data_IF_626719150972
#
_entry.id   IF_626719150972
#
_cell.length_a   1.000
_cell.length_b   1.000
_cell.length_c   1.000
_cell.angle_alpha   90.00
_cell.angle_beta   90.00
_cell.angle_gamma   90.00
#
_symmetry.space_group_name_H-M   'P 1'
#
loop_
_entity.id
_entity.type
_entity.pdbx_description
1 polymer ?
#
# COMPACT_ATOMS: atom_id res chain seq x y z
N UNK A 1 0.35 14.35 1.84
CA UNK A 1 -0.67 13.91 1.24
C UNK A 1 -1.69 12.91 2.29
N UNK A 2 -2.59 12.91 2.07
CA UNK A 2 -3.37 12.62 3.25
C UNK A 2 -4.69 11.19 1.87
N UNK A 3 -4.38 10.37 2.40
CA UNK A 3 -4.97 8.45 2.14
C UNK A 3 -6.09 7.96 2.82
N UNK A 4 -7.63 8.10 2.91
CA UNK A 4 -8.19 7.60 3.85
C UNK A 4 -8.75 6.30 3.50
N UNK A 5 -8.96 5.67 4.59
CA UNK A 5 -9.16 4.07 4.13
C UNK A 5 -9.95 3.94 4.91
N UNK A 6 -10.83 3.04 3.77
CA UNK A 6 -12.71 2.99 4.11
C UNK A 6 -13.19 1.41 4.24
N UNK A 7 -13.60 0.84 5.37
CA UNK A 7 -13.89 0.09 5.31
C UNK A 7 -14.31 -1.68 4.17
N UNK A 8 -14.36 -1.16 3.32
CA UNK A 8 -14.29 -1.65 2.19
C UNK A 8 -13.00 -2.15 1.29
N UNK A 9 -11.98 -1.95 1.75
CA UNK A 9 -10.14 -1.74 1.55
C UNK A 9 -10.40 -0.65 0.63
N UNK A 10 -11.52 0.61 0.06
CA UNK A 10 -11.16 1.12 -0.66
C UNK A 10 -10.29 2.42 -0.05
N UNK A 11 -8.65 2.43 -0.88
CA UNK A 11 -8.05 4.15 -0.38
C UNK A 11 -9.04 5.45 -1.43
N UNK A 12 -9.02 6.71 -0.60
CA UNK A 12 -9.06 7.58 -1.22
C UNK A 12 -7.91 8.49 -1.09
N UNK A 13 -7.37 9.06 -2.20
CA UNK A 13 -6.40 9.97 -2.29
C UNK A 13 -7.22 11.19 -2.08
N UNK A 14 -6.88 12.46 -1.16
CA UNK A 14 -7.62 13.30 -0.81
C UNK A 14 -7.09 14.33 -1.70
N UNK A 15 -5.62 14.73 -2.27
CA UNK A 15 -5.18 15.34 -2.59
C UNK A 15 -5.24 14.99 -4.12
N UNK A 16 -5.91 14.04 -4.80
CA UNK A 16 -5.93 13.88 -6.14
C UNK A 16 -7.68 13.84 -6.37
N UNK A 17 -8.54 13.55 -5.15
CA UNK A 17 -9.90 13.71 -5.28
C UNK A 17 -10.38 12.26 -5.57
N UNK A 18 -9.82 10.88 -5.75
CA UNK A 18 -10.17 9.78 -6.34
C UNK A 18 -9.85 8.60 -5.72
N UNK A 19 -9.76 7.44 -5.58
CA UNK A 19 -9.98 6.10 -4.92
C UNK A 19 -8.65 5.60 -5.91
N UNK A 20 -7.95 5.42 -5.43
CA UNK A 20 -6.56 4.39 -5.19
C UNK A 20 -6.54 3.13 -4.90
N UNK A 21 -5.71 2.86 -5.78
CA UNK A 21 -5.15 1.15 -4.84
C UNK A 21 -3.92 1.07 -4.41
N UNK A 22 -3.27 -0.52 -3.99
CA UNK A 22 -2.03 -0.42 -3.35
C UNK A 22 -1.00 -0.51 -4.27
N UNK A 23 -1.09 -0.38 -5.89
CA UNK A 23 0.21 -0.18 -6.80
C UNK A 23 0.23 1.20 -6.86
N UNK A 24 -0.75 2.14 -6.41
CA UNK A 24 -0.82 3.98 -6.84
C UNK A 24 -0.07 3.95 -5.14
N UNK A 25 -0.08 3.56 -4.02
CA UNK A 25 0.87 3.79 -2.28
C UNK A 25 2.35 2.82 -2.78
N UNK A 26 2.06 2.44 -3.60
CA UNK A 26 3.71 1.90 -3.99
C UNK A 26 4.38 2.63 -4.78
N UNK A 27 3.41 3.41 -5.88
CA UNK A 27 4.34 4.28 -7.01
C UNK A 27 4.65 5.28 -5.74
N UNK A 28 4.08 5.92 -5.05
CA UNK A 28 4.23 6.98 -3.83
C UNK A 28 5.50 6.52 -3.08
N UNK A 29 5.80 5.62 -2.80
CA UNK A 29 7.07 5.47 -2.01
C UNK A 29 8.31 4.93 -2.58
N UNK A 30 8.30 4.66 -3.80
CA UNK A 30 9.07 4.57 -4.81
C UNK A 30 9.68 5.94 -4.91
N UNK A 31 8.75 6.92 -5.03
CA UNK A 31 8.75 8.23 -5.74
C UNK A 31 9.18 9.16 -4.23
N UNK A 32 9.47 8.31 -3.29
CA UNK A 32 9.79 9.10 -2.10
C UNK A 32 8.61 10.49 -1.31
N UNK A 33 7.29 10.33 -2.27
CA UNK A 33 6.47 11.21 -1.96
C UNK A 33 6.00 11.16 -0.20
N UNK A 34 5.72 12.05 0.44
CA UNK A 34 5.37 12.42 2.05
C UNK A 34 3.93 11.82 2.03
N UNK A 35 3.47 11.10 2.48
CA UNK A 35 2.04 10.89 2.65
C UNK A 35 1.55 10.17 4.01
N UNK A 36 0.81 10.11 4.61
CA UNK A 36 0.04 9.39 5.99
C UNK A 36 -1.19 8.87 5.42
N UNK A 37 -1.75 7.36 5.57
CA UNK A 37 -2.99 6.91 6.05
C UNK A 37 -3.77 6.52 6.92
N UNK A 38 -4.70 7.50 6.81
CA UNK A 38 -6.15 7.01 7.95
C UNK A 38 -6.76 6.77 7.93
N UNK A 39 -7.44 6.00 8.77
CA UNK A 39 -8.43 4.90 8.90
C UNK A 39 -9.66 5.69 8.88
N UNK A 40 -10.99 4.98 9.29
CA UNK A 40 -12.22 5.72 9.44
C UNK A 40 -12.53 6.52 10.65
N UNK A 41 -11.35 6.62 11.48
CA UNK A 41 -11.65 7.20 12.96
C UNK A 41 -10.40 7.96 12.97
N UNK A 42 -10.15 8.42 11.73
CA UNK A 42 -8.73 9.26 11.50
C UNK A 42 -7.25 8.96 12.57
N UNK A 43 -7.34 7.68 12.59
CA UNK A 43 -6.06 7.10 13.45
C UNK A 43 -4.68 6.87 12.69
N UNK A 44 -3.55 7.24 12.16
CA UNK A 44 -2.27 6.85 11.17
C UNK A 44 -2.20 5.51 11.33
N UNK A 45 -2.94 4.85 10.28
CA UNK A 45 -1.92 3.66 9.88
C UNK A 45 -1.06 3.26 8.84
N UNK A 46 -0.52 4.23 8.55
CA UNK A 46 0.70 4.21 7.48
C UNK A 46 1.35 2.94 7.79
N UNK A 47 1.85 3.07 8.96
CA UNK A 47 2.73 1.90 9.15
C UNK A 47 2.52 0.58 8.75
N UNK A 48 1.40 0.54 9.47
CA UNK A 48 0.61 -0.67 9.41
C UNK A 48 0.05 -1.66 7.86
N UNK A 49 -0.30 -0.57 6.86
CA UNK A 49 -0.53 -0.42 5.65
C UNK A 49 1.01 -0.99 4.95
N UNK A 50 1.97 -0.30 5.45
CA UNK A 50 2.98 -0.65 4.62
C UNK A 50 3.83 -1.93 5.39
N UNK A 51 3.89 -2.22 6.18
CA UNK A 51 4.24 -3.63 6.76
C UNK A 51 2.91 -4.84 5.84
N UNK A 52 1.99 -4.51 5.92
CA UNK A 52 1.19 -5.45 4.94
C UNK A 52 1.48 -5.41 3.71
N UNK A 53 1.66 -4.19 2.63
CA UNK A 53 2.59 -4.47 1.52
C UNK A 53 4.18 -4.67 1.49
N UNK A 54 4.86 -4.70 2.35
CA UNK A 54 6.12 -5.52 2.53
C UNK A 54 5.69 -7.24 2.67
N UNK A 55 5.28 -7.49 3.72
CA UNK A 55 4.67 -8.68 3.96
C UNK A 55 4.31 -9.46 2.26
N UNK A 56 3.74 -9.01 1.58
CA UNK A 56 2.84 -9.32 0.11
C UNK A 56 4.04 -9.33 -0.87
N UNK A 57 5.26 -8.41 -1.05
CA UNK A 57 6.14 -8.39 -1.74
C UNK A 57 7.06 -9.60 -1.64
N UNK A 58 7.40 -9.87 -0.13
CA UNK A 58 8.00 -10.72 0.16
C UNK A 58 7.73 -12.19 -0.39
N UNK A 59 6.52 -12.58 -0.20
CA UNK A 59 5.82 -13.72 -0.18
C UNK A 59 5.77 -13.70 -2.07
N UNK A 60 5.48 -12.57 -2.44
CA UNK A 60 5.54 -12.67 -4.24
C UNK A 60 7.46 -12.83 -4.68
N UNK A 61 8.29 -12.41 -3.74
CA UNK A 61 9.25 -12.58 -4.30
C UNK A 61 10.08 -14.35 -3.42
N UNK A 62 9.57 -14.64 -2.98
CA UNK A 62 9.69 -16.14 -2.78
C UNK A 62 8.91 -17.14 -3.64
N UNK A 63 7.88 -17.04 -3.54
CA UNK A 63 7.28 -18.08 -5.00
C UNK A 63 7.65 -17.86 -6.60
N UNK A 64 8.16 -16.56 -6.78
CA UNK A 64 8.96 -16.57 -7.96
C UNK A 64 10.84 -17.10 -7.88
N UNK A 65 11.04 -16.88 -6.99
CA UNK A 65 12.77 -17.86 -6.51
C UNK A 65 11.95 -19.69 -6.59
N UNK A 66 11.11 -19.72 -5.76
CA UNK A 66 10.99 -21.17 -5.99
C UNK A 66 10.22 -21.86 -7.86
N UNK A 67 9.53 -20.96 -8.70
CA UNK A 67 9.50 -21.32 -9.86
C UNK A 67 10.82 -21.07 -10.91
N UNK A 68 11.56 -20.26 -10.22
CA UNK A 68 13.26 -20.34 -11.22
C UNK A 68 13.58 -21.57 -11.26
N UNK A 69 13.77 -22.04 -9.69
CA UNK A 69 14.52 -23.46 -9.31
C UNK A 69 13.66 -24.52 -9.99
N UNK A 70 12.42 -24.67 -10.44
CA UNK A 70 12.19 -25.91 -11.02
C UNK A 70 11.83 -25.88 -12.52
N UNK A 71 13.14 -24.46 -13.24
CA UNK A 71 13.20 -24.81 -14.49
C UNK A 71 14.36 -24.53 -14.57
#
# INVERSE_FOLDING_TARGET
>A
MIIKRYKNRKYYCMNKSKFVDLNYIIGLIKEKYKFTILDSKNEDITNQVLLKLLRRELRKNAIQKEKKNIV
#
